data_IF_680919697342
#
_entry.id   IF_680919697342
#
_cell.length_a   1.000
_cell.length_b   1.000
_cell.length_c   1.000
_cell.angle_alpha   90.00
_cell.angle_beta   90.00
_cell.angle_gamma   90.00
#
_symmetry.space_group_name_H-M   'P 1'
#
loop_
_entity.id
_entity.type
_entity.pdbx_description
1 polymer ?
#
# COMPACT_ATOMS: atom_id res chain seq x y z
N UNK A 1 -21.81 8.34 0.87
CA UNK A 1 -20.33 8.76 1.29
C UNK A 1 -20.28 7.32 1.97
N UNK A 2 -18.70 6.46 1.74
CA UNK A 2 -18.33 5.77 2.67
C UNK A 2 -17.73 5.72 3.95
N UNK A 3 -18.07 5.06 4.91
CA UNK A 3 -17.35 5.15 6.46
C UNK A 3 -16.52 4.42 6.66
N UNK A 4 -15.78 4.63 7.25
CA UNK A 4 -14.17 3.97 7.91
C UNK A 4 -15.08 2.72 7.79
N UNK A 5 -16.10 1.95 8.71
CA UNK A 5 -16.83 0.92 9.04
C UNK A 5 -16.69 0.08 7.77
N UNK A 6 -17.05 1.06 6.62
CA UNK A 6 -17.52 0.36 5.57
C UNK A 6 -16.35 -0.06 4.37
N UNK A 7 -14.84 0.34 4.90
CA UNK A 7 -13.91 0.46 3.96
C UNK A 7 -13.20 -0.73 5.29
N UNK A 8 -13.35 -0.89 6.18
CA UNK A 8 -12.99 -2.05 6.88
C UNK A 8 -13.76 -3.45 6.90
N UNK A 9 -15.24 -3.18 6.42
CA UNK A 9 -15.68 -4.48 6.25
C UNK A 9 -15.68 -5.15 4.80
N UNK A 10 -14.90 -4.11 3.70
CA UNK A 10 -14.56 -4.38 2.21
C UNK A 10 -13.52 -5.01 2.65
N UNK A 11 -12.61 -4.37 3.15
CA UNK A 11 -10.82 -4.98 3.39
C UNK A 11 -10.66 -6.12 3.88
N UNK A 12 -11.97 -6.76 5.19
CA UNK A 12 -11.59 -7.87 5.25
C UNK A 12 -11.95 -9.09 4.79
N UNK A 13 -12.47 -8.84 3.84
CA UNK A 13 -12.86 -9.93 2.31
C UNK A 13 -11.93 -10.42 2.02
N UNK A 14 -11.44 -11.56 1.63
CA UNK A 14 -10.80 -12.38 0.79
C UNK A 14 -10.92 -11.71 -0.87
N UNK A 15 -9.76 -11.82 -1.68
CA UNK A 15 -10.01 -11.30 -2.83
C UNK A 15 -10.03 -9.81 -3.37
N UNK A 16 -9.86 -8.70 -2.19
CA UNK A 16 -9.52 -7.46 -2.44
C UNK A 16 -8.56 -6.82 -2.46
N UNK A 17 -8.17 -6.10 -3.12
CA UNK A 17 -6.83 -4.95 -3.48
C UNK A 17 -6.59 -4.17 -2.29
N UNK A 18 -5.32 -4.28 -1.91
CA UNK A 18 -4.46 -3.05 -1.28
C UNK A 18 -3.94 -1.96 -1.78
N UNK A 19 -3.51 -1.09 -1.35
CA UNK A 19 -2.66 -0.22 -2.12
C UNK A 19 -1.99 1.09 -0.68
N UNK A 20 -1.96 1.87 -1.62
CA UNK A 20 -0.97 2.86 -0.54
C UNK A 20 -2.01 3.10 1.28
N UNK A 21 -2.76 2.89 1.42
CA UNK A 21 -3.45 3.31 2.57
C UNK A 21 -3.19 1.92 3.60
N UNK A 22 -2.98 0.55 2.88
CA UNK A 22 -2.58 -0.23 3.44
C UNK A 22 -1.13 -0.55 3.90
N UNK A 23 -0.28 -0.23 2.97
CA UNK A 23 1.19 0.03 2.89
C UNK A 23 1.40 0.89 3.83
N UNK A 24 1.01 1.76 4.25
CA UNK A 24 1.29 2.99 5.36
C UNK A 24 0.93 2.05 6.38
N UNK A 25 -0.56 2.21 7.04
CA UNK A 25 -0.76 1.10 8.07
C UNK A 25 -0.26 -0.29 8.42
N UNK A 26 0.45 -0.96 7.48
CA UNK A 26 1.07 -2.19 7.90
C UNK A 26 2.45 -1.26 8.23
N UNK A 27 3.25 -0.07 7.44
CA UNK A 27 4.32 0.37 8.19
C UNK A 27 4.49 1.03 9.47
N UNK A 28 2.85 0.98 9.73
CA UNK A 28 2.92 1.53 11.27
C UNK A 28 2.83 0.51 11.89
N UNK A 29 2.37 -1.06 11.92
CA UNK A 29 1.83 -1.82 12.61
C UNK A 29 3.43 -2.70 12.47
N UNK A 30 4.13 -2.32 11.47
CA UNK A 30 5.57 -3.21 11.32
C UNK A 30 6.78 -1.91 11.12
N UNK A 31 7.29 -1.48 12.50
CA UNK A 31 8.20 -0.57 12.70
C UNK A 31 9.23 -1.07 11.89
N UNK A 32 9.72 -2.12 12.61
CA UNK A 32 10.91 -2.82 11.79
C UNK A 32 11.55 -2.74 10.06
N UNK A 33 10.14 -2.80 9.89
CA UNK A 33 9.98 -2.82 8.15
C UNK A 33 9.98 -1.55 6.99
N UNK A 34 10.69 -1.47 6.02
CA UNK A 34 10.43 -0.43 5.04
C UNK A 34 9.67 -1.07 3.81
N UNK A 35 8.57 -0.77 2.89
CA UNK A 35 8.11 -1.00 2.19
C UNK A 35 8.28 -0.45 0.68
N UNK A 36 9.05 -0.44 0.10
CA UNK A 36 9.63 -0.28 -1.26
C UNK A 36 8.77 -0.06 -2.83
N UNK A 37 7.99 0.18 -2.90
CA UNK A 37 7.04 0.54 -4.11
C UNK A 37 7.66 0.78 -5.51
N UNK A 38 8.18 -0.46 -6.06
CA UNK A 38 8.50 0.03 -7.87
C UNK A 38 7.47 0.38 -8.21
N UNK A 39 7.38 1.03 -9.71
CA UNK A 39 6.15 1.37 -10.49
C UNK A 39 6.84 1.21 -11.70
N UNK A 40 6.16 -0.49 -12.62
CA UNK A 40 6.73 -0.52 -13.75
C UNK A 40 6.73 0.66 -14.39
N UNK A 41 7.91 0.77 -15.26
CA UNK A 41 8.03 2.10 -16.64
C UNK A 41 8.05 3.75 -15.61
N UNK A 42 8.82 3.69 -14.45
CA UNK A 42 8.52 4.55 -14.04
C UNK A 42 10.24 4.56 -12.76
N UNK A 43 10.62 5.32 -12.75
CA UNK A 43 12.10 5.38 -11.99
C UNK A 43 12.18 5.73 -10.53
N UNK A 44 10.73 6.90 -9.77
CA UNK A 44 10.34 6.40 -8.80
C UNK A 44 9.97 5.61 -8.04
N UNK A 45 10.51 5.26 -7.03
CA UNK A 45 10.01 4.56 -5.70
C UNK A 45 9.40 5.04 -4.48
N UNK A 46 8.33 4.66 -4.14
CA UNK A 46 7.77 5.13 -2.83
C UNK A 46 8.31 4.22 -1.66
N UNK A 47 8.26 4.91 -0.96
CA UNK A 47 8.61 4.24 0.77
C UNK A 47 7.82 4.66 1.51
N UNK A 48 7.56 3.40 2.29
CA UNK A 48 6.46 3.08 3.11
C UNK A 48 7.54 2.93 4.70
N UNK A 49 7.51 3.66 5.69
CA UNK A 49 8.22 3.13 7.09
C UNK A 49 9.48 3.57 7.03
N UNK A 50 10.09 3.44 7.93
CA UNK A 50 11.88 3.82 8.29
C UNK A 50 12.51 2.50 9.07
N UNK A 51 12.27 1.45 8.80
CA UNK A 51 12.55 0.56 9.04
C UNK A 51 13.68 0.15 8.46
N UNK A 52 14.76 -0.83 9.58
CA UNK A 52 15.84 -1.36 8.67
C UNK A 52 16.11 -2.28 7.96
N UNK A 53 14.73 -3.19 7.95
CA UNK A 53 14.57 -4.64 6.84
C UNK A 53 13.48 -3.85 5.51
N UNK A 54 14.57 -3.95 4.58
CA UNK A 54 13.39 -3.45 3.45
C UNK A 54 12.75 -4.87 2.48
N UNK A 55 11.80 -4.04 1.93
CA UNK A 55 11.10 -5.19 1.60
C UNK A 55 10.64 -4.46 0.01
N UNK A 56 10.87 -4.87 -1.02
CA UNK A 56 10.53 -4.58 -2.15
C UNK A 56 9.35 -5.28 -2.92
N UNK A 57 8.90 -4.02 -3.65
CA UNK A 57 6.97 -4.25 -3.88
C UNK A 57 7.13 -3.87 -5.53
N UNK A 58 6.61 -4.37 -6.23
CA UNK A 58 6.82 -4.34 -7.67
C UNK A 58 5.38 -4.07 -8.14
N UNK A 59 4.85 -2.62 -8.60
CA UNK A 59 3.72 -2.54 -9.33
C UNK A 59 3.62 -2.19 -10.42
N UNK A 60 2.82 -3.28 -11.22
CA UNK A 60 2.82 -2.86 -12.56
C UNK A 60 0.92 -2.62 -13.14
N UNK A 61 0.45 -2.25 -12.06
CA UNK A 61 -0.93 -1.72 -12.70
C UNK A 61 -0.91 -0.45 -13.52
N UNK A 62 -1.79 -0.11 -13.65
CA UNK A 62 -2.29 0.93 -14.70
C UNK A 62 -2.59 2.16 -13.89
N UNK A 63 -1.86 3.29 -13.94
CA UNK A 63 -2.28 4.51 -13.03
C UNK A 63 -1.83 3.94 -11.73
N UNK A 64 -2.15 4.98 -10.78
CA UNK A 64 -2.33 4.95 -9.45
C UNK A 64 -3.48 4.08 -8.56
N UNK A 65 -2.50 3.24 -7.93
CA UNK A 65 -3.32 2.36 -6.82
C UNK A 65 -3.87 3.08 -5.44
N UNK A 66 -4.57 4.43 -6.02
CA UNK A 66 -4.93 4.99 -4.89
C UNK A 66 -5.69 6.32 -4.88
N UNK A 67 -5.68 6.60 -6.19
CA UNK A 67 -7.06 7.89 -6.69
C UNK A 67 -7.93 7.30 -7.41
N UNK A 68 -9.17 6.82 -7.02
CA UNK A 68 -10.45 6.81 -7.43
C UNK A 68 -11.11 7.51 -6.19
N UNK A 69 -11.84 8.70 -6.18
CA UNK A 69 -12.81 9.48 -5.83
C UNK A 69 -12.29 10.18 -4.20
#
# INVERSE_FOLDING_TARGET
MWSATDYRNLMSRDGEYAGHVELHSASELFPDFTFKVHRTGCSKTIDYGQGRIEKHLLFSGYLDAGSII
#
